data_IF_286048773303
#
_entry.id   IF_286048773303
#
_cell.length_a   1.000
_cell.length_b   1.000
_cell.length_c   1.000
_cell.angle_alpha   90.00
_cell.angle_beta   90.00
_cell.angle_gamma   90.00
#
_symmetry.space_group_name_H-M   'P 1'
#
loop_
_entity.id
_entity.type
_entity.pdbx_description
1 polymer ?
#
# COMPACT_ATOMS: atom_id res chain seq x y z
N UNK A 1 48.34 18.16 -24.22
CA UNK A 1 46.89 18.19 -24.54
C UNK A 1 46.23 17.19 -23.73
N UNK A 2 46.08 17.13 -22.71
CA UNK A 2 44.55 16.48 -22.15
C UNK A 2 43.75 15.86 -22.87
N UNK A 3 43.32 14.40 -23.42
CA UNK A 3 42.11 14.35 -24.39
C UNK A 3 41.17 14.37 -24.17
N UNK A 4 40.35 15.56 -23.90
CA UNK A 4 38.84 16.26 -23.89
C UNK A 4 37.90 15.21 -24.11
N UNK A 5 37.95 14.66 -25.06
CA UNK A 5 37.30 12.96 -25.89
C UNK A 5 37.35 12.05 -25.28
N UNK A 6 38.92 11.66 -24.55
CA UNK A 6 38.62 10.49 -23.74
C UNK A 6 37.77 10.89 -22.30
N UNK A 7 37.93 12.01 -22.01
CA UNK A 7 37.06 12.65 -20.47
C UNK A 7 35.54 12.23 -20.85
N UNK A 8 35.50 12.96 -22.23
CA UNK A 8 33.95 13.17 -22.06
C UNK A 8 33.59 11.58 -22.45
N UNK A 9 33.96 10.59 -23.06
CA UNK A 9 33.52 8.87 -23.37
C UNK A 9 33.68 8.33 -22.18
N UNK A 10 34.59 8.73 -21.14
CA UNK A 10 34.62 8.02 -19.83
C UNK A 10 33.45 8.82 -18.90
N UNK A 11 33.30 9.77 -19.03
CA UNK A 11 32.11 9.72 -18.21
C UNK A 11 30.36 9.41 -18.46
N UNK A 12 30.27 9.52 -19.62
CA UNK A 12 29.57 9.41 -20.28
C UNK A 12 29.65 7.51 -19.83
N UNK A 13 30.42 6.71 -19.66
CA UNK A 13 30.43 5.04 -19.92
C UNK A 13 29.36 5.30 -18.45
N UNK A 14 30.62 5.82 -17.46
CA UNK A 14 30.49 5.84 -16.06
C UNK A 14 29.15 6.51 -15.36
N UNK A 15 28.53 7.28 -15.96
CA UNK A 15 27.19 7.61 -15.96
C UNK A 15 25.94 6.42 -16.03
N UNK A 16 26.75 6.42 -17.51
CA UNK A 16 25.57 5.14 -17.80
C UNK A 16 25.23 4.28 -17.13
N UNK A 17 26.52 3.45 -16.72
CA UNK A 17 26.63 2.13 -15.45
C UNK A 17 25.89 2.91 -14.05
N UNK A 18 26.17 3.93 -13.49
CA UNK A 18 25.42 4.39 -12.76
C UNK A 18 24.24 4.94 -12.61
N UNK A 19 23.87 5.10 -14.00
CA UNK A 19 22.18 5.03 -14.05
C UNK A 19 21.80 4.00 -13.68
N UNK A 20 22.06 2.72 -14.39
CA UNK A 20 21.35 1.24 -14.69
C UNK A 20 21.60 0.34 -13.35
N UNK A 21 22.55 0.94 -12.30
CA UNK A 21 23.07 0.22 -11.43
C UNK A 21 21.54 0.81 -9.81
N UNK A 22 21.48 2.41 -9.88
CA UNK A 22 20.78 3.26 -9.60
C UNK A 22 19.37 3.05 -9.73
N UNK A 23 18.85 2.47 -10.75
CA UNK A 23 17.81 2.38 -11.44
C UNK A 23 16.75 1.09 -11.33
N UNK A 24 17.92 -0.32 -11.13
CA UNK A 24 17.90 -1.56 -10.95
C UNK A 24 17.52 -1.52 -9.39
N UNK A 25 18.53 -1.05 -8.59
CA UNK A 25 18.10 -1.01 -7.08
C UNK A 25 16.80 -0.22 -6.58
N UNK A 26 16.30 0.58 -7.02
CA UNK A 26 15.23 1.48 -7.01
C UNK A 26 14.14 0.84 -7.51
N UNK A 27 14.34 -0.18 -8.52
CA UNK A 27 12.96 -0.87 -9.05
C UNK A 27 12.74 -1.65 -8.16
N UNK A 28 13.90 -2.58 -7.21
CA UNK A 28 13.28 -3.73 -6.50
C UNK A 28 13.62 -3.57 -5.43
N UNK A 29 13.76 -2.23 -4.47
CA UNK A 29 13.24 -1.90 -3.42
C UNK A 29 12.22 -1.43 -3.13
N UNK A 30 11.59 -0.52 -4.36
CA UNK A 30 10.01 0.14 -4.27
C UNK A 30 8.87 -0.93 -4.19
N UNK A 31 9.08 -1.87 -4.90
CA UNK A 31 8.52 -3.38 -4.77
C UNK A 31 7.87 -3.68 -3.42
N UNK A 32 9.59 -3.89 -2.59
CA UNK A 32 9.41 -4.12 -1.30
C UNK A 32 8.58 -3.36 -0.15
N UNK A 33 9.28 -2.35 -0.44
CA UNK A 33 8.47 -1.53 0.59
C UNK A 33 6.79 -0.93 0.10
N UNK A 34 6.96 -0.67 -0.93
CA UNK A 34 5.62 -0.69 -1.19
C UNK A 34 4.37 -1.86 -0.71
N UNK A 35 4.54 -2.94 -1.02
CA UNK A 35 4.14 -4.44 -0.06
C UNK A 35 4.33 -4.31 1.51
N UNK A 36 5.09 -3.65 1.90
CA UNK A 36 5.32 -3.56 3.38
C UNK A 36 4.17 -2.45 4.06
N UNK A 37 4.23 -1.43 3.36
CA UNK A 37 3.59 -0.42 3.29
C UNK A 37 2.07 -0.76 3.80
N UNK A 38 1.81 -1.52 2.12
CA UNK A 38 0.20 -1.58 2.30
C UNK A 38 -0.09 -3.23 3.23
N UNK A 39 1.13 -4.10 4.00
CA UNK A 39 0.47 -4.64 4.87
C UNK A 39 0.17 -4.13 5.85
N UNK A 40 1.07 -2.94 6.47
CA UNK A 40 1.14 -2.72 7.63
C UNK A 40 0.00 -0.95 7.86
N UNK A 41 -0.58 -0.98 7.01
CA UNK A 41 -2.05 -0.31 6.61
C UNK A 41 -2.84 -1.23 6.67
N UNK A 42 -2.84 -2.52 6.26
CA UNK A 42 -4.06 -3.56 6.33
C UNK A 42 -4.31 -3.86 8.02
N UNK A 43 -2.45 -4.17 8.77
CA UNK A 43 -2.22 -4.37 10.10
C UNK A 43 -3.35 -3.45 11.06
N UNK A 44 -2.81 -2.07 10.70
CA UNK A 44 -3.67 -0.83 11.55
C UNK A 44 -4.97 -1.15 11.46
N UNK A 45 -5.56 -1.06 10.50
CA UNK A 45 -7.26 -1.67 10.20
C UNK A 45 -7.69 -2.77 11.03
N UNK A 46 -7.29 -4.00 10.45
CA UNK A 46 -7.23 -5.47 11.53
C UNK A 46 -7.10 -4.96 13.51
N UNK A 47 -6.05 -3.63 13.40
CA UNK A 47 -6.13 -3.89 15.14
C UNK A 47 -7.22 -2.64 15.13
N UNK A 48 -7.70 -1.61 14.54
CA UNK A 48 -8.49 -0.88 15.07
C UNK A 48 -10.34 -1.96 15.01
N UNK A 49 -10.12 -2.83 13.77
CA UNK A 49 -11.46 -3.93 14.39
C UNK A 49 -11.28 -4.96 15.68
N UNK A 50 -9.54 -4.50 16.33
CA UNK A 50 -10.14 -5.67 17.19
C UNK A 50 -9.56 -7.09 17.36
N UNK A 51 -8.27 -7.15 16.12
CA UNK A 51 -7.97 -8.35 16.08
C UNK A 51 -6.51 -7.97 16.66
N UNK A 52 -6.14 -8.90 17.15
CA UNK A 52 -4.96 -9.16 18.06
C UNK A 52 -4.07 -10.75 17.48
N UNK A 53 -2.68 -10.53 17.74
CA UNK A 53 -2.15 -11.40 17.09
C UNK A 53 -1.92 -12.49 18.29
N UNK A 54 -2.17 -13.74 18.19
CA UNK A 54 -2.02 -15.01 18.79
C UNK A 54 -0.76 -15.70 18.77
N UNK A 55 -0.56 -16.57 19.45
CA UNK A 55 0.94 -17.52 19.42
C UNK A 55 0.24 -18.19 17.82
N UNK A 56 -0.65 -18.52 17.62
CA UNK A 56 -0.88 -19.71 16.43
C UNK A 56 -0.87 -18.41 15.04
N UNK A 57 -1.23 -16.94 15.08
CA UNK A 57 -1.57 -16.33 14.11
C UNK A 57 -0.86 -14.85 14.11
N UNK A 58 0.69 -15.12 14.03
CA UNK A 58 1.50 -13.97 14.14
C UNK A 58 1.51 -13.25 12.78
N UNK A 59 1.31 -12.23 13.11
CA UNK A 59 1.28 -10.93 11.70
C UNK A 59 2.43 -10.78 11.07
N UNK A 60 2.76 -11.76 10.53
CA UNK A 60 3.51 -11.80 8.98
C UNK A 60 2.74 -11.24 8.02
N UNK A 61 2.89 -10.30 6.94
CA UNK A 61 2.55 -9.78 5.76
C UNK A 61 1.73 -10.71 5.15
N UNK A 62 1.91 -11.86 5.09
CA UNK A 62 0.80 -12.79 4.27
C UNK A 62 -0.48 -13.31 5.39
N UNK A 63 -0.32 -13.29 6.23
CA UNK A 63 -1.25 -13.66 7.54
C UNK A 63 -2.23 -12.34 7.91
N UNK A 64 -1.64 -11.11 7.49
CA UNK A 64 -2.49 -10.06 7.63
C UNK A 64 -3.38 -9.93 6.70
N UNK A 65 -2.88 -10.13 5.43
CA UNK A 65 -3.38 -9.77 4.60
C UNK A 65 -4.52 -11.26 3.97
N UNK A 66 -4.15 -12.46 4.29
CA UNK A 66 -5.73 -13.64 4.50
C UNK A 66 -6.28 -12.94 5.27
N UNK A 67 -5.86 -12.70 6.40
CA UNK A 67 -7.06 -12.80 7.83
C UNK A 67 -7.93 -11.25 7.22
N UNK A 68 -7.57 -9.96 6.36
CA UNK A 68 -8.29 -9.14 6.21
C UNK A 68 -8.89 -9.42 4.74
N UNK A 69 -8.67 -10.28 4.20
CA UNK A 69 -9.83 -10.82 3.09
C UNK A 69 -10.61 -11.72 3.54
N UNK A 70 -10.55 -12.26 4.38
CA UNK A 70 -11.49 -13.33 4.79
C UNK A 70 -12.50 -12.42 5.79
N UNK A 71 -12.48 -11.53 6.81
CA UNK A 71 -12.58 -11.05 7.82
C UNK A 71 -13.24 -9.67 7.66
N UNK A 72 -12.40 -8.94 6.30
CA UNK A 72 -12.65 -7.26 6.62
C UNK A 72 -13.74 -7.15 5.01
N UNK A 73 -14.33 -6.15 5.03
CA UNK A 73 -15.67 -6.03 3.83
C UNK A 73 -15.00 -4.41 3.63
N UNK A 74 -14.22 -4.17 2.46
CA UNK A 74 -14.44 -2.99 2.22
C UNK A 74 -15.28 -2.32 1.26
N UNK A 75 -15.61 -0.92 0.87
CA UNK A 75 -16.07 -0.03 0.46
C UNK A 75 -15.49 1.38 0.32
N UNK A 76 -16.29 1.68 -0.49
CA UNK A 76 -15.92 3.53 -0.98
C UNK A 76 -17.43 4.43 -0.62
N UNK A 77 -17.36 5.42 0.43
CA UNK A 77 -18.51 6.04 0.40
C UNK A 77 -18.38 7.56 -0.35
N UNK A 78 -19.10 8.44 -0.53
CA UNK A 78 -19.20 9.54 -1.34
C UNK A 78 -19.47 10.35 0.38
N UNK A 79 -19.49 11.80 0.01
CA UNK A 79 -19.51 12.55 1.21
C UNK A 79 -20.73 12.83 1.71
N UNK A 80 -22.27 12.30 1.27
CA UNK A 80 -23.25 11.97 1.75
C UNK A 80 -23.36 10.51 2.20
N UNK A 81 -22.53 9.94 2.00
CA UNK A 81 -22.63 8.42 2.44
C UNK A 81 -23.36 7.16 1.52
N UNK A 82 -23.12 7.94 0.91
CA UNK A 82 -23.65 6.70 -0.25
C UNK A 82 -22.37 5.58 -0.98
N UNK A 83 -23.00 4.72 -0.92
CA UNK A 83 -21.69 3.47 -1.57
C UNK A 83 -21.65 4.19 -3.15
N UNK A 84 -20.80 4.09 -3.38
CA UNK A 84 -19.93 4.04 -4.85
C UNK A 84 -19.65 2.86 -5.48
N UNK A 85 -21.03 2.01 -6.04
CA UNK A 85 -20.37 0.88 -6.46
C UNK A 85 -19.34 1.40 -7.90
N UNK A 86 -18.29 -0.08 -7.77
CA UNK A 86 -17.25 -0.02 -8.83
C UNK A 86 -16.12 0.47 -8.12
N UNK A 87 -16.03 1.09 -7.44
CA UNK A 87 -14.60 1.93 -6.78
C UNK A 87 -14.13 0.85 -5.02
N UNK A 88 -12.88 0.82 -5.55
CA UNK A 88 -12.41 -0.04 -4.18
C UNK A 88 -11.19 1.05 -3.38
N UNK A 89 -10.70 1.44 -2.38
CA UNK A 89 -10.36 2.02 -1.57
C UNK A 89 -8.88 2.29 -2.20
N UNK A 90 -8.52 1.17 -2.67
CA UNK A 90 -6.75 1.09 -3.45
C UNK A 90 -7.23 2.07 -4.81
N UNK A 91 -8.21 2.86 -4.91
CA UNK A 91 -8.34 3.56 -6.42
C UNK A 91 -8.68 4.99 -5.96
N UNK A 92 -8.54 5.57 -4.78
CA UNK A 92 -8.29 6.54 -4.35
C UNK A 92 -7.35 6.94 -4.47
N UNK A 93 -7.28 8.29 -4.88
CA UNK A 93 -6.34 9.28 -5.19
C UNK A 93 -6.78 10.29 -4.40
N UNK A 94 -6.28 10.60 -3.28
CA UNK A 94 -6.97 11.33 -1.75
C UNK A 94 -5.94 12.65 -2.89
N UNK A 95 -5.16 12.99 -3.54
CA UNK A 95 -5.06 14.08 -4.19
C UNK A 95 -6.42 14.92 -4.35
N UNK A 96 -6.90 13.92 -5.61
CA UNK A 96 -7.86 14.51 -6.72
C UNK A 96 -8.94 13.95 -6.00
N UNK A 97 -9.46 12.54 -5.47
CA UNK A 97 -10.48 12.51 -5.27
C UNK A 97 -10.63 13.09 -3.90
N UNK A 98 -11.16 13.58 -3.61
CA UNK A 98 -11.90 14.63 -2.37
C UNK A 98 -12.92 14.08 -1.37
N UNK A 99 -13.99 13.42 -1.99
CA UNK A 99 -15.28 13.90 -2.13
C UNK A 99 -15.71 11.73 -2.02
N UNK A 100 -14.74 11.20 -1.78
CA UNK A 100 -15.09 9.83 -1.67
C UNK A 100 -13.92 9.03 -0.54
N UNK A 101 -14.54 8.77 0.46
CA UNK A 101 -13.99 7.69 1.54
C UNK A 101 -14.17 6.44 1.61
N UNK A 102 -12.67 5.52 2.24
CA UNK A 102 -12.83 4.37 2.02
C UNK A 102 -13.28 4.06 3.45
N UNK A 103 -13.69 2.93 3.59
CA UNK A 103 -14.35 2.39 4.70
C UNK A 103 -14.80 0.95 4.48
N UNK A 104 -14.11 0.04 6.18
CA UNK A 104 -13.73 -1.34 6.57
C UNK A 104 -14.20 -1.50 7.55
N UNK A 105 -15.55 -2.59 7.28
CA UNK A 105 -16.55 -3.44 7.66
C UNK A 105 -15.72 -4.73 8.40
N UNK A 106 -15.99 -5.01 9.53
CA UNK A 106 -15.70 -6.45 10.09
C UNK A 106 -17.29 -6.88 10.32
N UNK A 107 -17.42 -7.82 9.42
CA UNK A 107 -18.29 -8.74 9.24
C UNK A 107 -17.61 -10.13 10.15
N UNK A 108 -18.83 -10.96 11.16
CA UNK A 108 -18.54 -11.99 11.58
C UNK A 108 -20.11 -12.81 11.63
N UNK A 109 -20.30 -13.89 10.91
CA UNK A 109 -21.35 -14.61 10.95
C UNK A 109 -22.99 -13.98 10.60
N UNK A 110 -22.60 -12.79 9.45
CA UNK A 110 -23.63 -12.22 9.53
C UNK A 110 -24.06 -10.43 10.18
N UNK A 111 -23.17 -10.68 10.42
CA UNK A 111 -23.74 -9.64 11.88
C UNK A 111 -22.42 -8.87 11.86
N UNK A 112 -22.51 -7.19 11.63
CA UNK A 112 -21.55 -6.25 11.55
C UNK A 112 -20.64 -6.05 13.19
N UNK A 113 -19.70 -6.17 13.34
CA UNK A 113 -18.89 -6.14 14.93
C UNK A 113 -18.01 -4.66 14.81
N UNK A 114 -17.79 -4.31 13.27
CA UNK A 114 -16.88 -3.15 14.09
C UNK A 114 -16.74 -2.33 12.31
N UNK A 115 -16.45 -0.91 12.80
CA UNK A 115 -15.97 -0.19 11.35
C UNK A 115 -14.44 0.59 11.79
N UNK A 116 -13.86 0.67 10.56
CA UNK A 116 -12.70 1.08 10.91
C UNK A 116 -12.73 2.45 9.35
N UNK A 117 -12.72 3.67 9.86
CA UNK A 117 -12.37 4.77 9.06
C UNK A 117 -11.02 4.99 9.03
N UNK A 118 -10.55 5.54 7.98
CA UNK A 118 -8.96 6.06 8.16
C UNK A 118 -9.51 7.46 8.35
N UNK A 119 -8.11 7.99 8.92
CA UNK A 119 -8.43 9.63 9.11
C UNK A 119 -7.06 9.90 9.18
N UNK A 120 -6.87 11.11 7.88
CA UNK A 120 -5.88 11.34 7.81
C UNK A 120 -5.60 13.21 7.87
#
# INVERSE_FOLDING_TARGET
MHSNRYTIIFTMLITMVLAFVLSSVYSSLEEQTERNFQADIKKNILSSLGFVPDENTSWTTENVEAIFKNSVISFVVDKNGDIVEGMLPEDIDPKIDNDVYPIYKKTTNGKTEGFAIPIS
#
